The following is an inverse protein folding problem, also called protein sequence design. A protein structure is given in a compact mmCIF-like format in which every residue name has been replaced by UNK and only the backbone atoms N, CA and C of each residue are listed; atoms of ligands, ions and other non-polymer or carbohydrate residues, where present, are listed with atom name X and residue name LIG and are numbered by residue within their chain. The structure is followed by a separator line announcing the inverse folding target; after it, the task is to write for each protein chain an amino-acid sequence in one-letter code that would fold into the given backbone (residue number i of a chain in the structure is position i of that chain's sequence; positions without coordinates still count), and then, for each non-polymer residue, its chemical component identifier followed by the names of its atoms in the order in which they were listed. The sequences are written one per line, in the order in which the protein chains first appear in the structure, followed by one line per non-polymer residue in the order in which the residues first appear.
data_IF_368495444813
#
_entry.id   IF_368495444813
#
_cell.length_a   1.000
_cell.length_b   1.000
_cell.length_c   1.000
_cell.angle_alpha   90.00
_cell.angle_beta   90.00
_cell.angle_gamma   90.00
#
_symmetry.space_group_name_H-M   'P 1'
#
loop_
_entity.id
_entity.type
_entity.pdbx_description
1 polymer ?
#
# COMPACT_ATOMS: atom_id res chain seq x y z
N UNK A 1 -18.80 -10.82 -2.66
CA UNK A 1 -17.92 -11.53 -1.89
C UNK A 1 -17.18 -10.61 -0.92
N UNK A 2 -16.74 -9.76 0.09
CA UNK A 2 -16.15 -8.96 1.03
C UNK A 2 -15.06 -9.41 1.44
N UNK A 3 -13.88 -9.47 0.37
CA UNK A 3 -12.25 -9.62 1.13
C UNK A 3 -12.38 -9.43 2.56
N UNK A 4 -12.16 -10.53 3.53
CA UNK A 4 -11.87 -10.29 4.92
C UNK A 4 -10.39 -9.38 4.89
N UNK A 5 -11.06 -8.06 5.90
CA UNK A 5 -10.02 -6.81 6.44
C UNK A 5 -8.75 -7.67 6.66
N UNK A 6 -7.41 -6.95 5.87
CA UNK A 6 -6.22 -7.83 6.38
C UNK A 6 -5.86 -7.56 7.64
N UNK A 7 -6.62 -6.85 8.51
CA UNK A 7 -5.88 -6.23 10.05
C UNK A 7 -5.41 -7.76 10.58
N UNK A 8 -5.32 -8.95 10.61
CA UNK A 8 -4.83 -9.84 11.14
C UNK A 8 -4.04 -11.05 10.23
N UNK A 9 -4.25 -10.78 8.98
CA UNK A 9 -3.39 -11.23 8.32
C UNK A 9 -1.47 -11.09 7.87
N UNK A 10 -0.45 -12.54 8.25
CA UNK A 10 0.81 -12.05 7.56
C UNK A 10 0.85 -10.97 6.20
N UNK A 11 1.44 -9.86 6.18
CA UNK A 11 1.73 -9.17 5.22
C UNK A 11 2.34 -9.43 4.05
N UNK A 12 2.92 -10.19 4.10
CA UNK A 12 3.72 -11.24 3.29
C UNK A 12 3.08 -12.48 2.54
N UNK A 13 1.74 -12.30 2.95
CA UNK A 13 0.85 -13.14 2.41
C UNK A 13 -0.38 -12.70 1.43
N UNK A 14 -0.47 -11.20 1.56
CA UNK A 14 -1.61 -10.33 1.28
C UNK A 14 -1.22 -10.01 -0.86
N UNK A 15 -2.72 -10.31 -1.15
CA UNK A 15 -2.57 -10.42 -2.69
C UNK A 15 -2.99 -8.80 -2.63
N UNK A 16 -2.54 -8.19 -3.83
CA UNK A 16 -2.61 -6.66 -4.32
C UNK A 16 -3.91 -6.42 -4.24
N UNK A 17 -5.13 -7.26 -4.30
CA UNK A 17 -6.18 -6.74 -3.57
C UNK A 17 -6.13 -6.38 -1.81
N UNK A 18 -5.47 -7.43 -1.08
CA UNK A 18 -5.51 -7.09 0.21
C UNK A 18 -4.53 -5.56 0.29
N UNK A 19 -3.34 -5.67 -0.27
CA UNK A 19 -2.89 -4.24 -0.51
C UNK A 19 -4.05 -3.05 -0.78
N UNK A 20 -4.41 -3.34 -2.16
CA UNK A 20 -5.50 -1.74 -2.12
C UNK A 20 -6.14 -2.04 -1.17
N UNK A 21 -7.04 -2.49 -0.35
CA UNK A 21 -8.09 -2.80 0.62
C UNK A 21 -7.24 -1.94 2.05
N UNK A 22 -6.20 -2.09 2.23
CA UNK A 22 -5.57 -1.92 3.27
C UNK A 22 -4.95 -0.37 2.81
N UNK A 23 -4.49 0.10 2.03
CA UNK A 23 -4.50 1.57 1.55
C UNK A 23 -5.25 2.31 1.86
N UNK A 24 -6.59 1.82 1.07
CA UNK A 24 -8.34 2.60 1.19
C UNK A 24 -8.41 2.66 2.81
N UNK A 25 -7.79 1.74 3.06
CA UNK A 25 -8.61 1.74 4.71
C UNK A 25 -7.68 2.34 6.07
N UNK A 26 -6.65 2.33 5.91
CA UNK A 26 -5.43 3.58 6.38
C UNK A 26 -5.49 4.75 6.82
N UNK A 27 -6.04 5.30 5.75
CA UNK A 27 -5.85 7.19 5.70
C UNK A 27 -7.27 6.81 4.22
N UNK A 28 -7.81 8.07 4.88
CA UNK A 28 -8.87 7.82 3.42
C UNK A 28 -8.58 9.51 2.70
N UNK A 29 -7.39 9.89 3.01
CA UNK A 29 -6.76 10.79 1.53
C UNK A 29 -5.72 9.72 0.70
N UNK A 30 -5.68 8.57 1.01
CA UNK A 30 -4.90 7.85 0.38
C UNK A 30 -5.63 7.04 -0.05
N UNK A 31 -7.17 6.41 -0.16
CA UNK A 31 -7.99 6.16 -1.11
C UNK A 31 -7.85 6.10 -2.08
N UNK A 32 -7.71 7.78 -3.07
CA UNK A 32 -7.68 7.68 -4.57
C UNK A 32 -6.17 7.04 -4.68
N UNK A 33 -5.02 6.87 -4.12
CA UNK A 33 -4.05 6.08 -4.74
C UNK A 33 -4.32 5.20 -4.99
N UNK A 34 -4.92 4.13 -4.46
CA UNK A 34 -4.82 2.74 -4.38
C UNK A 34 -5.12 2.01 -5.49
N UNK A 35 -5.35 2.30 -6.30
CA UNK A 35 -5.51 2.00 -7.77
C UNK A 35 -3.81 1.62 -8.56
N UNK A 36 -3.17 2.91 -8.16
CA UNK A 36 -1.66 2.68 -8.47
C UNK A 36 -0.83 1.39 -8.36
N UNK A 37 -1.61 0.95 -7.05
CA UNK A 37 -0.95 -0.76 -6.63
C UNK A 37 -1.11 -1.76 -7.17
N UNK A 38 -2.49 -1.78 -8.00
CA UNK A 38 -2.98 -2.63 -9.07
C UNK A 38 -2.18 -3.10 -10.01
N UNK A 39 -1.89 -1.80 -10.85
CA UNK A 39 -1.39 -0.92 -11.72
C UNK A 39 0.01 -1.37 -11.72
N UNK A 40 0.67 -1.36 -10.69
CA UNK A 40 1.98 -1.09 -10.83
C UNK A 40 1.77 -2.96 -9.80
N UNK A 41 1.04 -3.60 -9.67
CA UNK A 41 1.18 -5.01 -9.75
C UNK A 41 1.66 -5.12 -7.91
N UNK A 42 1.28 -4.65 -7.13
CA UNK A 42 2.11 -4.11 -5.76
C UNK A 42 1.17 -5.26 -4.85
N UNK A 43 2.11 -6.54 -4.85
CA UNK A 43 1.39 -7.02 -3.58
C UNK A 43 1.95 -7.14 -2.19
N UNK A 44 1.62 -8.26 -1.33
CA UNK A 44 2.19 -7.82 -0.06
C UNK A 44 4.00 -7.40 0.37
N UNK A 45 4.49 -8.98 -0.08
CA UNK A 45 5.97 -8.76 -0.69
C UNK A 45 6.36 -7.30 -1.09
N UNK A 46 6.19 -6.96 -2.13
CA UNK A 46 6.39 -5.68 -2.87
C UNK A 46 5.98 -4.58 -1.60
N UNK A 47 5.01 -4.58 -1.56
CA UNK A 47 4.65 -3.49 -0.39
C UNK A 47 5.80 -3.28 0.86
N UNK A 48 6.41 -4.31 1.17
CA UNK A 48 7.35 -3.91 2.31
C UNK A 48 8.23 -3.74 1.95
N UNK A 49 9.04 -4.07 0.58
CA UNK A 49 10.17 -3.29 -0.16
C UNK A 49 10.03 -2.05 -1.00
N UNK A 50 8.61 -1.41 -0.76
CA UNK A 50 8.25 -0.67 -1.33
C UNK A 50 9.11 0.67 -0.70
N UNK A 51 9.58 2.03 -1.45
CA UNK A 51 10.41 2.97 -0.84
C UNK A 51 9.96 4.09 -1.36
N UNK A 52 9.89 5.28 -1.26
CA UNK A 52 9.21 6.90 -1.38
C UNK A 52 10.32 6.90 -2.42
N UNK A 53 11.53 6.76 -3.14
CA UNK A 53 11.77 7.29 -4.00
C UNK A 53 11.42 6.13 -5.63
N UNK A 54 10.97 4.93 -5.36
CA UNK A 54 10.57 4.32 -6.01
C UNK A 54 9.06 5.02 -6.29
N UNK A 55 8.33 4.95 -5.28
CA UNK A 55 6.66 5.60 -5.42
C UNK A 55 6.79 7.04 -5.91
N UNK A 56 7.38 7.73 -5.60
CA UNK A 56 7.71 8.79 -6.60
C UNK A 56 8.06 9.12 -8.10
N UNK A 57 9.21 8.04 -8.50
CA UNK A 57 9.72 8.26 -9.62
C UNK A 57 9.22 7.21 -10.53
N UNK A 58 8.45 6.22 -10.12
CA UNK A 58 7.62 5.38 -10.82
C UNK A 58 6.25 5.16 -10.55
N UNK A 59 5.67 5.47 -9.72
CA UNK A 59 4.53 5.24 -9.85
C UNK A 59 3.62 6.76 -9.66
N UNK A 60 4.39 7.66 -9.68
CA UNK A 60 3.90 9.31 -10.08
C UNK A 60 3.49 9.77 -8.65
N UNK A 61 3.69 9.31 -7.14
CA UNK A 61 3.29 9.82 -6.23
C UNK A 61 3.79 11.01 -6.15
N UNK A 62 3.33 12.11 -5.65
CA UNK A 62 4.00 13.71 -5.04
C UNK A 62 4.17 13.29 -3.30
N UNK A 63 5.26 13.90 -3.10
CA UNK A 63 6.13 14.12 -2.05
C UNK A 63 5.16 13.76 -0.95
N UNK A 64 3.70 14.16 -0.34
CA UNK A 64 3.19 14.38 0.44
C UNK A 64 3.02 13.05 0.67
N UNK A 65 1.82 12.40 -0.38
CA UNK A 65 1.44 10.94 -0.47
C UNK A 65 2.64 10.39 0.04
N UNK A 66 3.71 10.09 -0.69
CA UNK A 66 4.68 9.22 -0.87
C UNK A 66 5.30 8.87 0.65
N UNK A 67 5.22 10.26 1.62
CA UNK A 67 5.78 10.15 2.99
C UNK A 67 4.30 9.69 3.99
N UNK A 68 3.32 9.70 3.59
CA UNK A 68 2.53 9.23 4.80
C UNK A 68 2.27 7.70 4.42
N UNK A 69 2.55 7.32 2.56
CA UNK A 69 2.70 6.09 2.93
C UNK A 69 3.82 5.13 3.42
N UNK A 70 4.71 5.78 3.23
CA UNK A 70 6.03 5.01 3.90
C UNK A 70 6.12 5.28 5.55
N UNK A 71 4.89 5.67 6.31
CA UNK A 71 4.69 5.97 7.70
C UNK A 71 4.01 5.24 7.99
N UNK A 72 2.76 4.51 7.25
CA UNK A 72 2.13 3.22 7.21
C UNK A 72 2.67 2.17 7.08
N UNK A 73 3.75 1.98 5.96
CA UNK A 73 4.38 0.60 5.39
C UNK A 73 5.11 0.68 6.55
N UNK A 74 6.15 1.61 7.00
CA UNK A 74 7.03 1.00 8.43
C UNK A 74 6.21 0.93 9.20
N UNK A 75 4.99 1.20 9.89
CA UNK A 75 4.39 0.53 11.01
C UNK A 75 3.75 -0.63 10.60
N UNK A 76 3.44 -1.00 9.88
CA UNK A 76 3.11 -2.41 9.32
C UNK A 76 4.22 -3.43 8.86
N UNK A 77 5.38 -3.02 9.00
CA UNK A 77 6.68 -3.75 8.97
C UNK A 77 7.18 -3.92 10.59
N UNK A 78 6.25 -3.67 11.77
CA UNK A 78 6.66 -3.57 13.36
C UNK A 78 5.68 -4.49 13.55
#
# INVERSE_FOLDING_TARGET
QESPKPGGQDPNLWTVDNVMQYIRDIDPLLAPHADLFRKHEIDGKALLLLRSDTMMKYMGLKLGPALKLTFHIDKLKR
#
